data_IF_982481625895
#
_entry.id   IF_982481625895
#
_cell.length_a   1.000
_cell.length_b   1.000
_cell.length_c   1.000
_cell.angle_alpha   90.00
_cell.angle_beta   90.00
_cell.angle_gamma   90.00
#
_symmetry.space_group_name_H-M   'P 1'
#
loop_
_entity.id
_entity.type
_entity.pdbx_description
1 polymer ?
#
# COMPACT_ATOMS: atom_id res chain seq x y z
N UNK A 1 21.61 -8.06 -11.90
CA UNK A 1 20.45 -7.37 -11.90
C UNK A 1 19.60 -7.33 -13.44
N UNK A 2 18.54 -8.28 -13.11
CA UNK A 2 17.59 -8.45 -14.14
C UNK A 2 16.82 -7.57 -15.36
N UNK A 3 17.02 -6.79 -16.20
CA UNK A 3 16.57 -5.59 -16.52
C UNK A 3 15.23 -6.37 -17.10
N UNK A 4 14.33 -5.63 -16.47
CA UNK A 4 13.17 -5.61 -16.93
C UNK A 4 12.85 -4.96 -18.46
N UNK A 5 12.23 -5.92 -19.01
CA UNK A 5 11.83 -4.87 -20.78
C UNK A 5 10.06 -5.38 -20.86
N UNK A 6 9.83 -4.04 -21.31
CA UNK A 6 7.72 -4.16 -20.85
C UNK A 6 8.01 -3.24 -22.47
N UNK A 7 7.43 -3.56 -23.16
CA UNK A 7 6.87 -3.37 -24.44
C UNK A 7 5.83 -2.39 -23.91
N UNK A 8 5.71 -0.94 -24.64
CA UNK A 8 4.55 0.16 -24.81
C UNK A 8 4.47 0.76 -25.63
N UNK A 9 3.49 1.09 -26.07
CA UNK A 9 2.60 1.66 -27.20
C UNK A 9 1.92 2.95 -26.73
N UNK A 10 2.80 4.40 -27.43
CA UNK A 10 2.19 5.57 -27.53
C UNK A 10 0.66 5.41 -27.12
N UNK A 11 -0.31 6.45 -26.56
CA UNK A 11 -1.96 6.42 -27.05
C UNK A 11 -1.98 8.45 -26.99
N UNK A 12 -2.83 8.24 -27.93
CA UNK A 12 -3.49 9.68 -27.94
C UNK A 12 -4.84 9.54 -27.10
N UNK A 13 -5.21 8.83 -27.19
CA UNK A 13 -6.71 8.36 -26.64
C UNK A 13 -6.56 9.21 -25.31
N UNK A 14 -7.76 9.69 -25.07
CA UNK A 14 -8.00 9.85 -23.39
C UNK A 14 -8.95 10.40 -22.68
N UNK A 15 -9.48 10.37 -22.03
CA UNK A 15 -10.93 10.18 -21.09
C UNK A 15 -11.39 8.40 -20.26
N UNK A 16 -12.41 8.63 -19.69
CA UNK A 16 -12.87 7.52 -18.73
C UNK A 16 -13.43 6.43 -19.68
N UNK A 17 -14.35 6.60 -21.03
CA UNK A 17 -14.52 5.97 -21.72
C UNK A 17 -13.41 5.06 -22.43
N UNK A 18 -12.98 5.75 -23.17
CA UNK A 18 -10.94 5.21 -23.95
C UNK A 18 -10.48 4.29 -22.96
N UNK A 19 -10.14 4.65 -21.48
CA UNK A 19 -9.41 4.01 -21.16
C UNK A 19 -10.58 2.72 -20.44
N UNK A 20 -11.55 2.87 -20.12
CA UNK A 20 -12.32 1.73 -19.90
C UNK A 20 -12.40 0.57 -20.86
N UNK A 21 -12.52 1.03 -22.13
CA UNK A 21 -12.33 0.31 -23.50
C UNK A 21 -10.94 -0.75 -23.28
N UNK A 22 -9.72 0.72 -23.08
CA UNK A 22 -8.20 -0.16 -23.33
C UNK A 22 -8.32 -1.56 -21.99
N UNK A 23 -9.08 -1.29 -20.75
CA UNK A 23 -8.40 -2.21 -19.80
C UNK A 23 -9.46 -3.65 -20.10
N UNK A 24 -10.83 -3.23 -21.04
CA UNK A 24 -11.38 -4.68 -21.10
C UNK A 24 -10.63 -5.51 -22.67
N UNK A 25 -9.77 -4.83 -23.16
CA UNK A 25 -8.71 -5.28 -24.32
C UNK A 25 -7.55 -6.01 -23.39
N UNK A 26 -7.47 -6.29 -22.30
CA UNK A 26 -6.17 -6.54 -21.79
C UNK A 26 -5.64 -5.77 -21.68
N UNK A 27 -5.51 -4.77 -22.11
CA UNK A 27 -4.57 -3.01 -21.68
C UNK A 27 -4.46 -2.57 -20.56
N UNK A 28 -3.36 -2.24 -20.49
CA UNK A 28 -3.18 -1.26 -19.05
C UNK A 28 -2.78 -0.07 -19.46
N UNK A 29 -3.57 1.27 -18.84
CA UNK A 29 -3.36 2.71 -18.84
C UNK A 29 -1.58 2.96 -18.45
N UNK A 30 -0.78 3.78 -19.10
CA UNK A 30 0.36 4.45 -18.29
C UNK A 30 0.07 5.56 -18.87
N UNK A 31 1.43 6.17 -17.40
CA UNK A 31 2.05 7.75 -17.93
C UNK A 31 3.42 7.49 -18.09
N UNK A 32 4.06 8.44 -18.75
CA UNK A 32 5.67 8.07 -18.73
C UNK A 32 6.03 9.82 -18.49
N UNK A 33 6.47 10.11 -17.08
CA UNK A 33 7.07 11.67 -17.18
C UNK A 33 8.80 11.56 -17.39
N UNK A 34 8.53 12.66 -19.10
CA UNK A 34 9.78 12.65 -19.24
C UNK A 34 11.02 13.83 -18.39
N UNK A 35 11.91 13.46 -18.13
CA UNK A 35 12.72 14.20 -16.93
C UNK A 35 13.32 15.42 -17.91
N UNK A 36 13.45 15.41 -19.44
CA UNK A 36 14.53 16.54 -20.30
C UNK A 36 13.31 17.66 -20.48
N UNK A 37 11.92 16.64 -20.89
CA UNK A 37 10.96 17.94 -21.78
C UNK A 37 9.47 18.55 -20.69
N UNK A 38 9.70 17.56 -19.74
CA UNK A 38 8.83 18.31 -18.50
C UNK A 38 6.92 18.04 -18.86
N UNK A 39 7.19 16.94 -19.62
CA UNK A 39 6.48 16.47 -20.73
C UNK A 39 5.96 15.00 -19.94
N UNK A 40 4.53 14.56 -19.33
CA UNK A 40 3.99 13.49 -19.76
C UNK A 40 3.78 12.65 -21.20
N UNK A 41 3.93 11.89 -21.87
CA UNK A 41 3.79 10.40 -22.51
C UNK A 41 2.32 9.26 -22.19
N UNK A 42 1.67 9.51 -22.86
CA UNK A 42 0.27 8.61 -22.25
C UNK A 42 0.91 7.71 -22.85
N UNK A 43 1.01 6.35 -22.33
CA UNK A 43 1.06 5.32 -23.11
C UNK A 43 0.23 3.54 -22.66
N UNK A 44 0.04 3.31 -23.46
CA UNK A 44 -0.91 0.96 -23.19
C UNK A 44 0.37 0.30 -23.13
N UNK A 45 0.24 -0.51 -21.80
CA UNK A 45 1.18 -1.89 -22.14
C UNK A 45 -0.18 -3.21 -21.83
N UNK A 46 0.66 -4.01 -22.23
CA UNK A 46 -0.07 -5.45 -22.25
C UNK A 46 0.04 -5.71 -20.96
N UNK A 47 -1.25 -6.53 -20.06
CA UNK A 47 -1.95 -5.95 -19.23
C UNK A 47 -0.74 -7.85 -18.27
N UNK A 48 -1.12 -8.86 -19.49
CA UNK A 48 -0.26 -9.57 -19.18
C UNK A 48 1.04 -9.75 -18.47
N UNK A 49 1.81 -9.24 -19.80
CA UNK A 49 3.74 -9.38 -20.13
C UNK A 49 3.50 -8.44 -18.69
N UNK A 50 3.16 -7.35 -18.71
CA UNK A 50 3.80 -6.41 -17.58
C UNK A 50 3.26 -7.23 -15.85
N UNK A 51 2.16 -7.94 -15.64
CA UNK A 51 2.10 -8.86 -14.51
C UNK A 51 3.01 -9.96 -14.40
N UNK A 52 3.60 -10.19 -15.34
CA UNK A 52 4.67 -11.58 -15.72
C UNK A 52 5.59 -11.05 -15.13
N UNK A 53 6.56 -9.68 -15.98
CA UNK A 53 7.48 -9.05 -15.47
C UNK A 53 7.39 -8.38 -13.84
N UNK A 54 6.26 -8.29 -13.21
CA UNK A 54 6.67 -7.56 -12.00
C UNK A 54 6.11 -8.72 -11.03
N UNK A 55 6.11 -10.03 -11.64
CA UNK A 55 5.39 -10.66 -10.14
C UNK A 55 7.25 -11.20 -9.97
N UNK A 56 7.24 -11.31 -8.71
CA UNK A 56 7.92 -11.78 -7.70
C UNK A 56 8.94 -10.72 -6.98
N UNK A 57 8.97 -9.45 -7.48
CA UNK A 57 10.19 -8.14 -7.11
C UNK A 57 9.20 -7.51 -5.98
N UNK A 58 9.21 -7.48 -4.77
CA UNK A 58 8.93 -6.97 -3.51
C UNK A 58 9.06 -5.34 -3.48
N UNK A 59 9.13 -4.46 -4.03
CA UNK A 59 9.25 -3.15 -4.32
C UNK A 59 8.46 -3.05 -5.12
N UNK A 60 7.61 -1.61 -5.18
CA UNK A 60 6.42 -1.37 -6.25
C UNK A 60 7.43 -0.62 -6.86
N UNK A 61 8.66 0.23 -7.10
CA UNK A 61 9.35 0.82 -7.68
C UNK A 61 10.53 0.25 -7.97
N UNK A 62 10.11 -0.42 -9.05
CA UNK A 62 11.22 -0.94 -10.44
C UNK A 62 11.37 -0.31 -11.34
N UNK A 63 13.44 -0.70 -11.71
CA UNK A 63 13.94 0.02 -12.65
C UNK A 63 13.44 -1.00 -13.77
N UNK A 64 12.34 -0.20 -15.20
CA UNK A 64 11.90 -1.38 -16.15
C UNK A 64 12.65 -0.58 -17.04
N UNK A 65 13.25 -1.22 -18.56
CA UNK A 65 13.49 -0.24 -19.68
C UNK A 65 12.20 -0.67 -20.56
N UNK A 66 11.58 0.49 -20.77
CA UNK A 66 10.67 0.39 -21.70
C UNK A 66 10.62 0.71 -23.09
N UNK A 67 10.00 -0.14 -24.23
CA UNK A 67 10.50 -0.15 -25.60
C UNK A 67 9.30 0.69 -25.98
N UNK A 68 9.10 1.91 -26.10
CA UNK A 68 8.56 2.77 -26.72
C UNK A 68 8.83 3.08 -28.52
N UNK A 69 8.00 2.46 -29.12
CA UNK A 69 7.89 2.84 -30.62
C UNK A 69 9.35 2.39 -30.94
N UNK A 70 10.26 1.52 -30.54
CA UNK A 70 11.69 0.92 -31.18
C UNK A 70 12.39 1.75 -30.29
N UNK A 71 12.37 2.41 -29.15
CA UNK A 71 13.24 3.58 -28.10
C UNK A 71 13.23 2.68 -27.17
N UNK A 72 14.77 2.45 -27.04
CA UNK A 72 14.70 1.73 -25.32
C UNK A 72 14.92 3.46 -24.25
N UNK A 73 13.92 2.90 -23.30
CA UNK A 73 13.82 4.27 -22.15
C UNK A 73 13.82 3.66 -21.28
N UNK A 74 15.21 4.31 -20.41
CA UNK A 74 14.90 3.70 -18.82
C UNK A 74 14.09 4.54 -18.22
N UNK A 75 13.58 3.63 -17.70
CA UNK A 75 11.77 4.20 -16.31
C UNK A 75 11.94 3.72 -15.32
N UNK A 76 11.95 4.80 -14.61
CA UNK A 76 11.33 4.10 -12.98
C UNK A 76 10.01 4.13 -12.74
N UNK A 77 9.53 2.85 -12.44
CA UNK A 77 7.98 2.81 -11.90
C UNK A 77 7.71 3.30 -10.81
N UNK A 78 6.98 4.19 -10.84
CA UNK A 78 7.08 5.45 -9.19
C UNK A 78 6.13 4.60 -8.63
N UNK A 79 4.78 4.34 -9.48
CA UNK A 79 2.91 3.69 -8.66
C UNK A 79 2.53 3.21 -9.44
N UNK A 80 1.97 2.08 -9.12
CA UNK A 80 1.37 1.26 -9.20
C UNK A 80 -0.14 1.12 -8.63
N UNK A 81 -1.34 1.25 -9.61
CA UNK A 81 -2.58 1.30 -9.24
C UNK A 81 -3.25 -0.28 -9.13
N UNK A 82 -4.01 -0.97 -8.71
CA UNK A 82 -4.44 -2.40 -8.71
C UNK A 82 -5.37 -2.08 -8.11
N UNK A 83 -6.61 -3.13 -8.77
CA UNK A 83 -7.81 -3.36 -8.78
C UNK A 83 -8.19 -4.09 -6.95
N UNK A 84 -8.53 -3.80 -6.14
CA UNK A 84 -8.61 -4.58 -4.96
C UNK A 84 -9.28 -5.93 -5.36
N UNK A 85 -10.02 -6.06 -5.68
CA UNK A 85 -11.30 -6.94 -5.79
C UNK A 85 -10.94 -7.88 -6.99
N UNK A 86 -10.10 -7.61 -8.32
CA UNK A 86 -9.82 -8.38 -9.57
C UNK A 86 -8.42 -8.54 -9.14
N UNK A 87 -6.99 -7.84 -8.36
CA UNK A 87 -6.01 -7.96 -8.04
C UNK A 87 -5.26 -7.76 -9.07
N UNK A 88 -6.31 -7.06 -10.41
CA UNK A 88 -5.38 -6.50 -11.75
C UNK A 88 -4.60 -5.40 -11.74
N UNK A 89 -3.76 -4.94 -12.54
CA UNK A 89 -2.99 -3.37 -12.14
C UNK A 89 -4.03 -2.76 -13.14
N UNK A 90 -4.49 -1.49 -12.69
CA UNK A 90 -5.26 -0.58 -13.57
C UNK A 90 -5.01 0.79 -13.98
N UNK A 91 -4.06 0.88 -13.17
CA UNK A 91 -2.57 2.06 -13.89
C UNK A 91 -1.31 2.31 -13.75
N UNK A 92 -0.24 2.74 -14.43
CA UNK A 92 0.97 2.60 -14.05
C UNK A 92 2.01 3.79 -14.35
N UNK A 93 2.22 4.17 -12.89
CA UNK A 93 3.42 5.47 -13.46
C UNK A 93 4.88 5.52 -13.57
N UNK A 94 5.26 5.98 -14.72
CA UNK A 94 6.61 5.87 -14.99
C UNK A 94 7.31 7.52 -14.68
N UNK A 95 8.55 7.45 -14.24
CA UNK A 95 9.30 8.51 -14.60
C UNK A 95 10.45 7.89 -15.57
N UNK A 96 10.91 8.56 -16.40
CA UNK A 96 12.19 8.42 -17.34
C UNK A 96 13.20 8.93 -15.77
N UNK A 97 14.18 7.88 -15.82
CA UNK A 97 15.67 8.36 -15.10
C UNK A 97 16.62 8.29 -16.27
N UNK A 98 17.68 8.96 -15.63
CA UNK A 98 19.17 8.59 -15.61
C UNK A 98 19.70 7.74 -15.64
N UNK A 99 20.34 7.15 -15.92
CA UNK A 99 21.45 6.42 -14.87
C UNK A 99 22.63 6.77 -14.07
N UNK A 100 23.22 7.89 -14.53
CA UNK A 100 24.31 8.90 -14.02
C UNK A 100 23.32 9.55 -12.35
N UNK A 101 22.42 9.74 -12.40
CA UNK A 101 21.24 11.17 -11.45
C UNK A 101 20.88 10.19 -10.32
N UNK A 102 21.05 10.30 -9.19
CA UNK A 102 20.70 9.66 -7.48
C UNK A 102 19.10 10.30 -7.56
N UNK A 103 18.13 9.54 -7.52
CA UNK A 103 17.00 9.48 -7.80
C UNK A 103 16.48 8.79 -6.04
N UNK A 104 15.28 9.28 -5.63
CA UNK A 104 14.34 9.15 -4.15
C UNK A 104 13.41 7.81 -4.82
N UNK A 105 13.95 7.19 -3.89
CA UNK A 105 13.00 5.68 -3.66
C UNK A 105 12.45 5.16 -2.82
N UNK A 106 11.53 4.90 -2.84
CA UNK A 106 10.61 3.98 -1.50
C UNK A 106 10.57 2.93 -1.02
N UNK A 107 10.98 2.29 -0.61
CA UNK A 107 11.94 0.12 -0.27
C UNK A 107 11.22 0.04 0.88
N UNK A 108 10.45 -1.05 0.78
CA UNK A 108 9.76 -1.58 1.81
C UNK A 108 10.56 -2.38 2.74
N UNK A 109 10.25 -2.30 3.69
CA UNK A 109 11.19 -2.81 5.13
C UNK A 109 10.43 -4.00 5.72
N UNK A 110 10.95 -5.23 5.59
CA UNK A 110 10.87 -6.43 6.38
C UNK A 110 11.62 -6.82 7.24
N UNK A 111 10.71 -7.22 8.18
CA UNK A 111 11.26 -7.76 10.05
C UNK A 111 11.23 -9.27 9.72
N UNK A 112 12.74 -9.34 10.27
CA UNK A 112 12.93 -10.80 9.90
C UNK A 112 13.61 -11.57 11.47
N UNK A 113 13.13 -12.68 11.81
CA UNK A 113 12.93 -12.85 12.90
C UNK A 113 12.12 -12.82 14.10
N UNK A 114 12.55 -13.16 15.13
CA UNK A 114 11.49 -13.33 16.40
C UNK A 114 11.80 -12.81 17.36
N UNK A 115 11.45 -12.15 18.01
CA UNK A 115 11.88 -11.01 19.41
C UNK A 115 11.85 -11.65 20.25
N UNK A 116 12.89 -11.73 21.17
CA UNK A 116 13.22 -11.79 22.58
C UNK A 116 12.40 -11.15 23.60
N UNK A 117 11.43 -10.68 23.25
CA UNK A 117 10.58 -9.43 24.10
C UNK A 117 9.49 -10.64 23.60
N UNK A 118 8.66 -10.91 22.34
CA UNK A 118 7.83 -11.67 22.33
C UNK A 118 8.24 -13.06 22.75
N UNK A 119 8.93 -13.74 22.63
CA UNK A 119 9.21 -15.14 23.16
C UNK A 119 9.07 -15.23 24.50
N UNK A 120 10.00 -14.68 25.19
CA UNK A 120 9.87 -14.79 26.69
C UNK A 120 9.27 -14.03 27.20
N UNK A 121 8.76 -12.79 27.16
CA UNK A 121 7.92 -11.78 27.47
C UNK A 121 6.50 -12.06 27.36
N UNK A 122 6.26 -12.73 26.47
CA UNK A 122 4.75 -12.33 25.82
C UNK A 122 4.45 -10.85 24.81
N UNK A 123 5.69 -10.07 24.62
CA UNK A 123 4.93 -8.93 23.65
C UNK A 123 4.64 -9.00 22.97
N UNK A 124 4.15 -7.93 22.14
CA UNK A 124 3.38 -7.88 20.68
C UNK A 124 4.51 -7.07 19.59
N UNK A 125 4.88 -7.56 19.24
CA UNK A 125 5.75 -6.53 17.88
C UNK A 125 4.86 -5.67 16.75
N UNK A 126 5.31 -4.85 17.21
CA UNK A 126 4.10 -3.72 16.99
C UNK A 126 5.45 -2.96 15.28
N UNK A 127 5.10 -2.78 14.10
CA UNK A 127 6.10 -2.45 12.80
C UNK A 127 5.24 -1.05 12.35
N UNK A 128 5.77 0.06 12.93
CA UNK A 128 4.98 1.51 12.80
C UNK A 128 5.68 2.05 11.34
N UNK A 129 6.56 2.03 10.74
CA UNK A 129 7.62 2.02 9.51
C UNK A 129 7.42 0.87 9.11
N UNK A 130 6.37 0.78 7.14
CA UNK A 130 6.45 -0.26 6.28
C UNK A 130 7.46 -0.07 5.44
N UNK A 131 7.82 0.78 5.05
CA UNK A 131 8.81 2.03 3.93
C UNK A 131 9.55 2.86 4.59
N UNK A 132 10.70 3.09 3.93
CA UNK A 132 11.42 4.07 3.82
C UNK A 132 11.83 4.70 2.91
N UNK A 133 12.37 6.04 2.59
CA UNK A 133 12.76 6.29 1.74
C UNK A 133 14.35 6.57 1.65
N UNK A 134 14.73 6.71 0.77
CA UNK A 134 16.44 6.45 0.38
C UNK A 134 16.74 6.86 -0.98
N UNK A 135 17.84 7.69 -1.43
CA UNK A 135 18.50 8.54 -2.20
C UNK A 135 19.17 7.68 -2.75
N UNK A 136 19.11 6.90 -3.99
CA UNK A 136 20.09 5.85 -4.13
C UNK A 136 20.32 6.07 -6.28
N UNK A 137 21.51 5.58 -6.65
CA UNK A 137 21.68 5.09 -8.45
C UNK A 137 20.61 4.45 -8.75
N UNK A 138 19.94 4.47 -9.91
CA UNK A 138 18.68 3.63 -10.33
C UNK A 138 19.31 2.55 -10.06
N UNK A 139 20.77 2.11 -10.83
CA UNK A 139 21.50 0.13 -10.80
C UNK A 139 21.77 0.41 -9.41
N UNK A 140 21.48 0.60 -8.11
CA UNK A 140 21.46 0.27 -7.01
C UNK A 140 20.80 0.05 -6.09
N UNK A 141 19.54 0.07 -6.58
CA UNK A 141 18.16 0.07 -5.84
C UNK A 141 18.00 -1.02 -4.98
N UNK A 142 17.40 -1.06 -4.09
CA UNK A 142 17.71 -2.86 -3.08
C UNK A 142 15.93 -2.65 -3.20
N UNK A 143 15.10 -4.22 -3.63
CA UNK A 143 14.10 -4.49 -3.32
C UNK A 143 13.43 -4.47 -2.25
N UNK A 144 14.08 -5.14 -1.49
CA UNK A 144 14.09 -4.63 0.09
C UNK A 144 15.31 -5.18 1.05
N UNK A 145 14.56 -4.00 2.71
CA UNK A 145 15.21 -4.04 3.18
C UNK A 145 14.83 -4.99 4.54
N UNK A 146 15.87 -6.11 4.88
CA UNK A 146 15.53 -7.14 5.79
C UNK A 146 16.31 -6.94 6.87
N UNK A 147 15.57 -6.48 8.54
CA UNK A 147 16.00 -6.25 9.53
C UNK A 147 15.94 -7.57 10.59
N UNK A 148 17.10 -7.80 11.21
CA UNK A 148 16.95 -8.43 12.15
C UNK A 148 16.52 -8.23 13.46
N UNK A 149 15.20 -8.60 13.50
CA UNK A 149 14.85 -8.58 15.13
C UNK A 149 14.56 -8.92 16.32
N UNK A 150 15.46 -10.07 16.33
CA UNK A 150 15.39 -11.17 17.25
C UNK A 150 16.46 -10.86 18.54
N UNK A 151 16.61 -9.50 18.58
CA UNK A 151 17.40 -8.82 19.61
C UNK A 151 16.94 -7.93 20.55
N UNK A 152 15.55 -7.41 20.33
CA UNK A 152 14.43 -6.87 20.64
C UNK A 152 13.90 -7.27 21.77
N UNK A 153 14.49 -6.64 22.42
CA UNK A 153 13.71 -7.08 24.76
C UNK A 153 12.49 -6.13 24.33
N UNK A 154 11.52 -6.48 25.50
CA UNK A 154 10.25 -5.78 25.64
C UNK A 154 10.20 -4.34 25.93
N UNK A 155 9.87 -3.13 25.64
CA UNK A 155 9.51 -1.49 25.66
C UNK A 155 11.01 -1.57 24.53
N UNK A 156 11.49 -1.81 23.86
CA UNK A 156 12.44 -1.49 23.02
C UNK A 156 12.10 -1.32 21.79
N UNK A 157 12.79 0.01 21.20
CA UNK A 157 12.22 0.59 19.68
C UNK A 157 13.48 0.68 19.24
N UNK A 158 13.24 -0.17 17.50
CA UNK A 158 14.79 0.08 16.94
C UNK A 158 14.04 1.50 16.07
N UNK A 159 15.20 2.46 15.69
CA UNK A 159 15.04 3.55 14.99
C UNK A 159 15.84 3.24 13.72
N UNK A 160 15.11 3.97 12.41
CA UNK A 160 15.86 4.11 11.60
C UNK A 160 17.46 4.17 11.17
N UNK A 161 17.86 5.11 12.22
CA UNK A 161 19.44 5.52 12.92
C UNK A 161 20.06 3.69 12.60
N UNK A 162 19.41 3.04 13.52
CA UNK A 162 19.74 1.73 13.80
C UNK A 162 20.11 0.64 12.67
N UNK A 163 19.90 0.96 11.41
CA UNK A 163 19.36 0.19 10.08
C UNK A 163 20.88 0.17 9.50
N UNK A 164 21.15 -0.70 9.44
CA UNK A 164 22.69 -1.20 8.70
C UNK A 164 21.85 -1.29 6.75
N UNK A 165 22.24 0.13 6.42
CA UNK A 165 21.60 0.11 5.04
C UNK A 165 23.24 0.21 3.90
N UNK A 166 23.10 -0.43 3.11
CA UNK A 166 24.60 -0.43 1.95
C UNK A 166 25.01 1.22 2.01
N UNK A 167 26.60 0.95 1.81
CA UNK A 167 27.15 2.34 1.88
C UNK A 167 26.83 2.98 0.47
N UNK A 168 26.12 2.45 -0.58
CA UNK A 168 25.81 3.56 -2.22
C UNK A 168 24.00 4.05 -2.13
N UNK A 169 23.57 3.82 -0.45
CA UNK A 169 22.03 4.31 -0.39
C UNK A 169 22.15 5.44 0.35
N UNK A 170 21.63 6.41 0.63
CA UNK A 170 21.37 7.96 1.38
C UNK A 170 20.12 7.84 1.88
N UNK A 171 19.58 7.22 3.20
CA UNK A 171 18.45 7.41 3.99
C UNK A 171 18.09 8.73 4.13
N UNK A 172 16.93 9.45 3.43
CA UNK A 172 16.16 10.53 3.58
C UNK A 172 15.13 10.61 5.34
N UNK A 173 14.54 9.61 4.90
CA UNK A 173 13.98 9.42 6.46
C UNK A 173 14.45 9.70 7.48
N UNK A 174 14.15 10.94 8.53
CA UNK A 174 14.78 11.06 9.80
C UNK A 174 15.05 9.65 10.29
N UNK A 175 15.96 9.99 10.94
CA UNK A 175 16.74 9.18 11.20
C UNK A 175 15.97 8.35 13.27
N UNK A 176 15.61 9.61 13.57
CA UNK A 176 14.33 9.19 14.84
C UNK A 176 12.95 8.27 14.59
N UNK A 177 12.69 8.36 13.78
CA UNK A 177 11.69 7.46 13.48
C UNK A 177 11.73 6.05 13.82
N UNK A 178 10.43 5.90 14.53
CA UNK A 178 10.46 4.35 15.16
C UNK A 178 10.41 3.48 13.77
N UNK A 179 10.82 2.42 13.51
CA UNK A 179 10.79 1.51 12.64
C UNK A 179 9.88 -0.13 13.17
N UNK A 180 9.96 -0.09 14.50
CA UNK A 180 9.42 -1.51 14.91
C UNK A 180 9.85 -1.17 16.71
N UNK A 181 8.54 -1.86 16.91
CA UNK A 181 8.36 -1.33 18.80
C UNK A 181 8.03 -2.75 19.25
N UNK A 182 8.53 -3.45 20.29
CA UNK A 182 8.05 -4.75 21.53
C UNK A 182 7.45 -4.14 22.38
N UNK A 183 6.20 -3.91 22.10
CA UNK A 183 5.18 -3.88 23.56
C UNK A 183 5.40 -4.49 24.86
N UNK A 184 5.05 -4.67 26.57
CA UNK A 184 4.46 -5.53 26.86
C UNK A 184 2.95 -5.86 26.36
N UNK A 185 2.33 -6.76 26.65
CA UNK A 185 0.83 -7.36 26.85
C UNK A 185 0.24 -6.49 27.58
N UNK A 186 -0.54 -5.27 26.86
CA UNK A 186 -1.71 -4.57 27.75
C UNK A 186 -2.60 -6.28 28.05
N UNK A 187 -2.43 -6.46 29.88
CA UNK A 187 -3.24 -6.78 31.10
C UNK A 187 -4.75 -6.34 30.47
N UNK A 188 -5.53 -6.87 29.60
CA UNK A 188 -6.79 -6.22 29.46
C UNK A 188 -7.04 -7.28 30.69
N UNK A 189 -7.68 -6.59 32.03
CA UNK A 189 -8.06 -7.09 33.04
C UNK A 189 -9.44 -7.63 32.26
N UNK A 190 -9.14 -9.09 32.37
CA UNK A 190 -10.10 -10.29 32.51
C UNK A 190 -11.60 -9.61 33.18
N UNK A 191 -12.80 -8.67 32.77
CA UNK A 191 -13.66 -9.19 33.09
C UNK A 191 -14.45 -9.94 33.35
N UNK A 192 -14.47 -10.69 33.93
CA UNK A 192 -14.66 -12.27 33.97
C UNK A 192 -14.56 -12.82 35.51
N UNK A 193 -14.23 -12.90 36.55
CA UNK A 193 -14.57 -12.89 37.78
C UNK A 193 -16.23 -12.20 38.71
N UNK A 194 -17.13 -12.72 38.06
CA UNK A 194 -18.43 -12.84 39.24
C UNK A 194 -17.73 -13.44 40.18
N UNK A 195 -17.98 -12.72 41.76
CA UNK A 195 -17.99 -13.20 42.93
C UNK A 195 -19.81 -13.65 43.04
N UNK A 196 -19.78 -14.86 43.03
CA UNK A 196 -21.29 -15.77 43.04
C UNK A 196 -21.28 -15.60 44.68
N UNK A 197 -22.03 -14.99 44.87
CA UNK A 197 -22.77 -14.88 46.55
C UNK A 197 -24.35 -14.52 46.67
N UNK A 198 -25.13 -15.26 46.83
CA UNK A 198 -26.34 -15.12 48.00
C UNK A 198 -27.38 -14.66 47.38
N UNK A 199 -28.46 -15.38 47.14
CA UNK A 199 -29.60 -15.64 47.60
C UNK A 199 -30.65 -14.60 47.89
N UNK A 200 -31.67 -14.29 47.03
CA UNK A 200 -33.03 -13.89 48.11
C UNK A 200 -33.90 -13.12 46.97
N UNK A 201 -34.72 -13.87 46.98
CA UNK A 201 -36.46 -13.24 46.53
C UNK A 201 -37.14 -13.39 45.19
N UNK A 202 -37.46 -14.28 44.81
CA UNK A 202 -38.68 -13.64 43.71
C UNK A 202 -40.10 -12.91 43.98
N UNK A 203 -41.11 -12.54 42.82
CA UNK A 203 -41.07 -12.38 41.99
C UNK A 203 -42.13 -11.65 41.70
N UNK A 204 -41.74 -10.55 40.70
CA UNK A 204 -43.29 -10.01 40.03
C UNK A 204 -42.84 -9.82 38.11
N UNK A 205 -43.90 -10.48 37.47
CA UNK A 205 -43.81 -10.47 35.96
C UNK A 205 -44.80 -9.30 36.01
N UNK A 206 -45.39 -9.33 34.55
CA UNK A 206 -45.22 -8.09 33.52
C UNK A 206 -46.01 -7.08 33.22
N UNK A 207 -45.76 -5.71 32.46
CA UNK A 207 -46.24 -5.22 31.82
C UNK A 207 -46.12 -5.42 30.42
N UNK A 208 -46.70 -5.92 29.93
CA UNK A 208 -46.60 -5.03 28.38
C UNK A 208 -47.68 -3.91 28.08
N UNK A 209 -46.91 -3.09 27.45
CA UNK A 209 -47.62 -1.98 26.79
C UNK A 209 -47.73 -1.45 25.41
N UNK A 210 -48.31 -2.15 24.76
CA UNK A 210 -48.87 -2.00 23.19
C UNK A 210 -49.54 -0.80 23.29
N UNK A 211 -49.06 -0.01 22.18
CA UNK A 211 -50.06 1.25 21.55
C UNK A 211 -48.98 2.78 20.93
N UNK A 212 -49.41 2.30 19.90
CA UNK A 212 -50.31 2.76 18.90
C UNK A 212 -49.11 3.52 17.56
N UNK A 213 -49.99 2.92 16.62
CA UNK A 213 -49.81 2.69 15.22
C UNK A 213 -51.16 4.27 14.68
N UNK A 214 -51.19 4.32 13.62
CA UNK A 214 -51.65 5.24 12.79
C UNK A 214 -51.43 6.62 12.54
N UNK A 215 -50.94 7.23 11.40
CA UNK A 215 -51.73 8.05 10.65
C UNK A 215 -50.24 9.07 10.57
N UNK A 216 -49.46 9.45 8.96
CA UNK A 216 -50.32 9.72 8.27
C UNK A 216 -50.04 9.84 6.43
N UNK A 217 -50.47 9.06 5.68
CA UNK A 217 -50.38 8.83 4.05
C UNK A 217 -51.25 10.35 3.89
N UNK A 218 -50.74 10.77 2.56
CA UNK A 218 -51.49 11.94 2.09
C UNK A 218 -51.09 13.27 2.00
N UNK A 219 -50.26 13.39 1.05
CA UNK A 219 -50.73 14.82 0.11
C UNK A 219 -49.53 14.66 -0.84
N UNK A 220 -50.00 13.77 -2.18
CA UNK A 220 -50.71 14.41 -3.32
C UNK A 220 -49.70 15.44 -3.90
N UNK A 221 -49.59 14.89 -4.96
CA UNK A 221 -50.26 15.15 -6.47
C UNK A 221 -50.34 16.73 -6.87
N UNK A 222 -49.77 17.08 -8.02
CA UNK A 222 -49.97 17.94 -8.79
C UNK A 222 -49.26 19.22 -9.08
N UNK A 223 -48.23 19.09 -9.88
CA UNK A 223 -47.93 20.16 -10.88
C UNK A 223 -47.02 19.45 -12.31
N UNK A 224 -47.84 19.28 -12.74
CA UNK A 224 -48.17 18.86 -14.12
C UNK A 224 -47.90 20.45 -14.84
N UNK A 225 -47.38 20.52 -15.45
CA UNK A 225 -48.23 21.54 -16.97
C UNK A 225 -47.26 23.80 -16.52
N UNK A 226 -46.44 23.36 -17.56
CA UNK A 226 -46.16 24.93 -18.12
C UNK A 226 -44.44 25.25 -18.33
N UNK A 227 -43.59 25.31 -18.92
CA UNK A 227 -43.69 25.86 -20.23
C UNK A 227 -42.62 25.23 -21.07
#
# INVERSE_FOLDING_TARGET
MDQIRIKAEARTEQGTGAVRRLRRTGMIPGSVMKMKKGGTELIKLPAHDFMMATRGHASKQLLVTLDLDGKEVPALMREMQNDVLAGTPIHVDFSEVSLTEKVRVTVPLYLVGEPVGVKLGGGVLEQTLRTIDVDCLPTDIAEKFEIDVSTLGLDQTLFVRDLKLGDKQTVVTRGEVPVAVVKAPDDVPAAGAAPAAAAGAAPAAPEVIKKGKEEEAAAADKKEEKK
#
